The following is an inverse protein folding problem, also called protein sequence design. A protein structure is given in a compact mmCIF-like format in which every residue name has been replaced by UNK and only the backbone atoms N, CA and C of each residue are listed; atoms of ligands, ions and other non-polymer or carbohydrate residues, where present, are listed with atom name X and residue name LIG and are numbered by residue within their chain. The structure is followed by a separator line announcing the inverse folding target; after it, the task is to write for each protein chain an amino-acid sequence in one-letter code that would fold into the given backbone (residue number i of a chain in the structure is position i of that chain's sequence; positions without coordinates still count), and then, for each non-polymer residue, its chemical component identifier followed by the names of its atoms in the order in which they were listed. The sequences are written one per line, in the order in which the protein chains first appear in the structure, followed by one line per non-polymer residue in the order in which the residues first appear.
data_IF_850271593804
#
_entry.id   IF_850271593804
#
_cell.length_a   1.000
_cell.length_b   1.000
_cell.length_c   1.000
_cell.angle_alpha   90.00
_cell.angle_beta   90.00
_cell.angle_gamma   90.00
#
_symmetry.space_group_name_H-M   'P 1'
#
loop_
_entity.id
_entity.type
_entity.pdbx_description
1 polymer ?
#
# COMPACT_ATOMS: atom_id res chain seq x y z
N UNK A 1 -7.91 -9.07 8.44
CA UNK A 1 -7.54 -10.02 8.26
C UNK A 1 -5.96 -10.48 7.66
N UNK A 2 -5.62 -9.78 6.31
CA UNK A 2 -4.43 -9.76 5.80
C UNK A 2 -3.71 -9.46 6.73
N UNK A 3 -3.26 -8.44 7.00
CA UNK A 3 -2.45 -7.80 8.08
C UNK A 3 -1.91 -8.71 9.20
N UNK A 4 -3.04 -9.16 10.51
CA UNK A 4 -3.05 -10.46 11.11
C UNK A 4 -2.17 -11.55 10.64
N UNK A 5 -2.80 -12.05 9.91
CA UNK A 5 -1.74 -13.15 8.76
C UNK A 5 -0.62 -13.02 8.36
N UNK A 6 -0.30 -11.32 8.10
CA UNK A 6 1.12 -11.22 7.64
C UNK A 6 1.98 -10.47 8.77
N UNK A 7 1.53 -11.15 10.05
CA UNK A 7 2.47 -10.70 11.32
C UNK A 7 2.81 -9.54 11.18
N UNK A 8 1.80 -8.24 11.30
CA UNK A 8 1.82 -7.17 11.34
C UNK A 8 1.68 -6.81 12.57
N UNK A 9 2.35 -5.98 13.40
CA UNK A 9 2.38 -5.13 14.55
C UNK A 9 0.98 -4.41 14.87
N UNK A 10 0.78 -3.81 13.86
CA UNK A 10 -0.12 -2.75 13.79
C UNK A 10 -1.38 -2.70 12.48
N UNK A 11 -2.15 -2.69 12.43
CA UNK A 11 -3.23 -2.40 10.98
C UNK A 11 -4.18 -1.66 11.40
N UNK A 12 -4.16 -0.48 10.79
CA UNK A 12 -4.75 0.83 10.82
C UNK A 12 -5.67 0.81 9.68
N UNK A 13 -7.32 0.65 10.58
CA UNK A 13 -8.31 1.14 8.98
C UNK A 13 -8.96 2.16 9.40
N UNK A 14 -9.84 2.62 9.11
CA UNK A 14 -10.34 3.90 8.79
C UNK A 14 -11.55 4.46 10.02
N UNK A 15 -12.20 2.98 10.63
CA UNK A 15 -13.31 2.38 12.16
C UNK A 15 -12.36 2.42 12.76
N UNK A 16 -11.31 2.17 12.84
CA UNK A 16 -10.01 2.25 14.22
C UNK A 16 -8.60 2.81 13.95
N UNK A 17 -9.12 4.48 13.83
CA UNK A 17 -7.58 5.01 13.55
C UNK A 17 -6.86 5.13 14.89
N UNK A 18 -5.80 5.28 14.56
CA UNK A 18 -4.62 5.38 15.87
C UNK A 18 -3.66 6.52 15.05
N UNK A 19 -3.39 6.95 16.48
CA UNK A 19 -2.66 8.37 16.24
C UNK A 19 -1.00 7.93 16.11
N UNK A 20 -0.24 9.02 15.46
CA UNK A 20 1.35 8.69 15.10
C UNK A 20 1.99 8.47 16.11
N UNK A 21 1.32 8.68 17.59
CA UNK A 21 2.33 8.98 19.10
C UNK A 21 2.35 7.38 19.37
N UNK A 22 0.95 6.74 19.12
CA UNK A 22 0.33 5.21 19.72
C UNK A 22 0.97 4.14 18.66
N UNK A 23 1.17 4.69 17.62
CA UNK A 23 1.66 3.87 16.50
C UNK A 23 3.19 3.70 16.87
N UNK A 24 3.63 5.03 16.87
CA UNK A 24 5.04 5.00 17.84
C UNK A 24 5.46 4.33 18.93
N UNK A 25 4.32 4.23 20.10
CA UNK A 25 4.67 2.83 20.96
C UNK A 25 4.36 1.35 20.65
N UNK A 26 3.76 1.08 20.05
CA UNK A 26 3.64 -0.12 18.85
C UNK A 26 4.92 -1.07 18.90
N UNK A 27 5.23 0.43 17.57
CA UNK A 27 6.58 0.25 17.33
C UNK A 27 7.78 -0.24 18.15
N UNK A 28 7.97 0.89 19.30
CA UNK A 28 8.69 0.42 20.46
C UNK A 28 8.31 -0.95 21.13
N UNK A 29 7.03 -1.66 20.92
CA UNK A 29 7.05 -2.36 22.10
C UNK A 29 7.43 -3.50 21.26
N UNK A 30 7.32 -3.38 19.67
CA UNK A 30 7.77 -4.57 18.87
C UNK A 30 9.39 -4.83 19.49
N UNK A 31 10.13 -4.07 19.37
CA UNK A 31 11.80 -3.69 19.44
C UNK A 31 12.32 -4.14 20.34
N UNK A 32 11.16 -3.76 21.83
CA UNK A 32 11.71 -4.41 23.11
C UNK A 32 11.36 -5.83 22.97
N UNK A 33 10.35 -6.20 22.38
CA UNK A 33 10.14 -7.96 22.41
C UNK A 33 10.90 -8.83 21.72
N UNK A 34 12.48 -7.94 20.89
CA UNK A 34 13.33 -7.90 20.29
C UNK A 34 12.82 -8.36 18.92
N UNK A 35 11.83 -7.80 18.38
CA UNK A 35 11.69 -7.91 16.94
C UNK A 35 12.67 -7.16 15.91
N UNK A 36 13.24 -7.52 14.83
CA UNK A 36 14.33 -7.03 14.13
C UNK A 36 13.46 -5.92 13.20
N UNK A 37 12.03 -6.10 12.32
CA UNK A 37 11.25 -5.36 12.18
C UNK A 37 10.07 -4.97 12.78
N UNK A 38 9.49 -3.84 12.42
CA UNK A 38 7.72 -4.12 12.45
C UNK A 38 7.10 -3.65 11.23
N UNK A 39 5.98 -4.88 10.86
CA UNK A 39 4.99 -4.69 9.70
C UNK A 39 4.03 -3.33 10.33
N UNK A 40 3.40 -2.83 9.60
CA UNK A 40 2.59 -1.52 9.73
C UNK A 40 1.47 -1.88 8.61
N UNK A 41 0.58 -2.37 8.35
CA UNK A 41 -0.49 -2.46 7.55
C UNK A 41 -1.23 -0.88 7.49
N UNK A 42 -1.70 -0.18 6.67
CA UNK A 42 -2.22 1.04 6.47
C UNK A 42 -3.36 1.07 5.55
N UNK A 43 -4.85 1.21 5.62
CA UNK A 43 -5.92 0.91 4.75
C UNK A 43 -5.51 2.35 3.87
N UNK A 44 -6.15 2.27 2.74
CA UNK A 44 -5.92 3.92 2.02
C UNK A 44 -7.08 4.71 2.51
N UNK A 45 -8.31 4.08 3.12
CA UNK A 45 -9.14 5.19 3.54
C UNK A 45 -8.98 5.71 4.85
N UNK A 46 -7.89 5.59 5.77
CA UNK A 46 -7.28 6.37 6.72
C UNK A 46 -7.02 7.60 6.35
N UNK A 47 -7.13 8.46 7.15
CA UNK A 47 -6.97 10.18 7.79
C UNK A 47 -5.97 10.06 7.67
N UNK A 48 -4.83 8.98 8.68
CA UNK A 48 -3.11 9.19 8.92
C UNK A 48 -2.71 7.92 7.73
N UNK A 49 -2.96 8.42 6.62
CA UNK A 49 -2.22 7.66 5.68
C UNK A 49 -0.85 7.38 5.53
N UNK A 50 -0.40 6.73 4.85
CA UNK A 50 1.26 5.98 4.88
C UNK A 50 2.59 7.53 4.73
N UNK A 51 1.73 8.04 3.83
CA UNK A 51 2.59 9.05 3.72
C UNK A 51 2.33 10.33 4.71
N UNK A 52 1.32 10.45 5.31
CA UNK A 52 1.23 11.43 6.60
C UNK A 52 2.40 10.43 7.61
N UNK A 53 2.23 9.49 8.27
CA UNK A 53 3.02 8.64 9.07
C UNK A 53 4.46 8.73 8.55
N UNK A 54 4.86 8.81 7.17
CA UNK A 54 5.99 8.77 7.10
C UNK A 54 6.84 9.77 6.79
N UNK A 55 6.43 11.33 7.09
CA UNK A 55 6.57 11.89 7.03
C UNK A 55 6.63 12.66 8.64
N UNK A 56 5.81 12.38 9.25
CA UNK A 56 5.65 12.53 11.00
C UNK A 56 6.98 12.01 11.08
N UNK A 57 7.33 10.68 10.82
CA UNK A 57 8.13 10.05 11.84
C UNK A 57 9.26 10.26 10.49
N UNK A 58 9.57 10.46 9.67
CA UNK A 58 10.85 11.59 9.37
C UNK A 58 11.47 12.84 10.42
N UNK A 59 10.00 13.65 10.23
CA UNK A 59 10.15 14.59 11.10
C UNK A 59 10.58 14.64 12.70
N UNK A 60 10.35 13.29 13.53
CA UNK A 60 10.45 13.04 14.89
C UNK A 60 11.43 12.12 14.54
N UNK A 61 12.55 11.52 13.82
CA UNK A 61 13.65 10.70 13.47
C UNK A 61 14.51 10.74 14.73
N UNK A 62 14.65 11.86 15.30
CA UNK A 62 15.85 12.13 16.19
C UNK A 62 14.95 11.99 17.62
N UNK A 63 13.68 11.55 18.12
CA UNK A 63 13.15 11.59 18.94
C UNK A 63 12.79 9.76 19.16
N UNK A 64 12.47 9.51 18.01
CA UNK A 64 11.65 8.21 17.63
C UNK A 64 12.74 6.99 17.51
N UNK A 65 13.74 7.71 16.79
CA UNK A 65 14.81 6.39 16.50
C UNK A 65 14.96 4.87 15.77
N UNK A 66 13.57 5.41 14.89
CA UNK A 66 13.87 4.51 13.75
C UNK A 66 13.22 5.32 12.51
N UNK A 67 13.79 4.57 11.08
CA UNK A 67 13.02 4.83 10.15
C UNK A 67 12.01 3.82 9.29
N UNK A 68 11.28 4.76 8.91
CA UNK A 68 9.84 4.46 8.47
C UNK A 68 10.17 4.14 6.84
N UNK A 69 10.14 3.06 5.85
CA UNK A 69 10.09 2.89 4.24
C UNK A 69 8.37 2.69 4.13
N UNK A 70 7.78 3.31 3.16
CA UNK A 70 6.67 3.29 2.99
C UNK A 70 6.39 2.54 1.55
N UNK A 71 5.79 1.47 1.27
CA UNK A 71 5.57 0.56 0.08
C UNK A 71 4.02 0.99 0.03
N UNK A 72 4.01 1.31 -1.03
CA UNK A 72 2.22 1.50 -1.51
C UNK A 72 2.25 0.00 -2.72
N UNK A 73 0.56 -0.94 -2.15
CA UNK A 73 0.68 -1.62 -3.01
C UNK A 73 -0.80 -1.22 -3.27
N UNK A 74 -0.39 -0.92 -4.63
CA UNK A 74 -1.54 -0.77 -6.01
C UNK A 74 -2.70 -2.33 -6.31
N UNK A 75 -2.58 -2.75 -7.28
CA UNK A 75 -3.20 -4.12 -7.98
C UNK A 75 -2.32 -5.18 -7.62
N UNK A 76 -1.05 -4.81 -7.09
CA UNK A 76 -0.41 -6.34 -6.98
C UNK A 76 -0.98 -6.73 -5.57
N UNK A 77 -1.80 -6.02 -4.53
CA UNK A 77 -2.19 -6.57 -3.71
C UNK A 77 -3.18 -7.50 -3.90
N UNK A 78 -4.07 -7.49 -5.02
CA UNK A 78 -4.91 -8.52 -5.37
C UNK A 78 -4.07 -9.80 -5.79
N UNK A 79 -2.83 -9.80 -6.83
CA UNK A 79 -2.03 -11.09 -6.34
C UNK A 79 -2.76 -11.92 -7.80
N UNK A 80 -2.50 -13.09 -8.55
CA UNK A 80 -2.51 -14.02 -9.32
C UNK A 80 -2.70 -13.93 -10.67
N UNK A 81 -2.42 -14.75 -11.43
CA UNK A 81 -3.25 -14.47 -12.89
C UNK A 81 -4.05 -14.57 -13.32
N UNK A 82 -4.83 -13.80 -13.92
CA UNK A 82 -6.03 -13.53 -14.45
C UNK A 82 -6.74 -14.95 -14.89
N UNK A 83 -7.82 -15.49 -14.79
CA UNK A 83 -8.54 -16.58 -15.01
C UNK A 83 -8.87 -16.68 -16.39
N UNK A 84 -9.20 -17.47 -17.08
CA UNK A 84 -10.49 -17.37 -18.16
C UNK A 84 -11.36 -16.65 -18.28
N UNK A 85 -12.36 -16.62 -17.47
CA UNK A 85 -13.32 -16.10 -16.99
C UNK A 85 -13.17 -14.55 -16.70
N UNK A 86 -12.03 -14.07 -16.15
CA UNK A 86 -11.57 -12.57 -15.68
C UNK A 86 -11.09 -11.68 -17.43
N UNK A 87 -10.26 -13.04 -18.08
CA UNK A 87 -10.14 -12.32 -19.53
C UNK A 87 -11.35 -12.17 -20.67
N UNK A 88 -12.39 -13.45 -20.31
CA UNK A 88 -13.40 -13.06 -21.07
C UNK A 88 -14.02 -11.72 -20.81
N UNK A 89 -14.22 -11.40 -19.56
CA UNK A 89 -15.43 -10.28 -19.02
C UNK A 89 -14.71 -9.25 -18.76
N UNK A 90 -13.38 -9.34 -19.11
CA UNK A 90 -12.61 -7.76 -19.10
C UNK A 90 -12.71 -7.76 -20.70
N UNK A 91 -12.43 -8.52 -21.91
CA UNK A 91 -12.49 -8.34 -23.43
C UNK A 91 -14.00 -7.81 -23.49
N UNK A 92 -15.06 -7.95 -23.19
CA UNK A 92 -16.11 -8.13 -23.47
C UNK A 92 -16.59 -6.32 -22.78
N UNK A 93 -16.40 -6.17 -21.57
CA UNK A 93 -16.38 -4.84 -21.23
C UNK A 93 -15.90 -3.86 -21.87
N UNK A 94 -14.33 -4.24 -22.45
CA UNK A 94 -14.24 -3.26 -23.07
C UNK A 94 -14.17 -2.78 -24.52
N UNK A 95 -14.81 -3.85 -24.87
CA UNK A 95 -15.85 -3.77 -26.42
C UNK A 95 -16.81 -3.37 -26.44
N UNK A 96 -17.34 -3.88 -24.97
CA UNK A 96 -19.13 -2.45 -24.84
C UNK A 96 -18.43 -0.89 -25.03
N UNK A 97 -17.51 -0.68 -24.51
CA UNK A 97 -17.10 0.95 -23.95
C UNK A 97 -16.67 1.08 -25.43
N UNK A 98 -16.11 0.68 -25.96
CA UNK A 98 -14.78 1.38 -27.37
C UNK A 98 -16.07 1.52 -28.42
N UNK A 99 -17.38 1.32 -28.63
CA UNK A 99 -18.03 2.07 -30.05
C UNK A 99 -17.90 3.26 -29.71
N UNK A 100 -17.69 4.38 -29.21
CA UNK A 100 -17.73 5.66 -28.66
C UNK A 100 -16.30 6.50 -28.32
N UNK A 101 -15.26 5.48 -28.59
CA UNK A 101 -14.21 6.26 -28.34
C UNK A 101 -13.31 6.27 -29.37
N UNK A 102 -13.42 7.70 -30.29
CA UNK A 102 -12.13 8.21 -30.74
C UNK A 102 -11.44 8.49 -30.33
N UNK A 103 -9.97 7.48 -30.29
CA UNK A 103 -8.95 8.00 -29.38
C UNK A 103 -8.57 8.87 -30.02
N UNK A 104 -7.86 10.36 -29.37
CA UNK A 104 -6.44 10.85 -29.85
C UNK A 104 -5.17 10.05 -29.46
N UNK A 105 -4.46 10.00 -30.16
CA UNK A 105 -3.25 9.27 -30.26
C UNK A 105 -2.86 9.68 -29.37
N UNK A 106 -2.73 8.45 -28.16
CA UNK A 106 -1.74 8.38 -26.89
C UNK A 106 -0.58 7.49 -26.97
N UNK A 107 0.26 8.08 -27.42
CA UNK A 107 1.63 7.48 -27.78
C UNK A 107 1.82 6.93 -26.06
N UNK A 108 1.35 5.48 -26.10
CA UNK A 108 1.93 4.55 -24.85
C UNK A 108 3.20 4.20 -24.98
N UNK A 109 3.76 5.66 -24.19
CA UNK A 109 5.48 5.70 -23.66
C UNK A 109 5.50 4.25 -22.82
N UNK A 110 6.22 3.09 -23.21
CA UNK A 110 6.60 1.86 -22.73
C UNK A 110 8.02 2.70 -21.53
N UNK A 111 7.83 2.50 -20.79
CA UNK A 111 8.88 2.35 -19.72
C UNK A 111 9.76 1.44 -19.12
N UNK A 112 10.79 1.18 -19.95
CA UNK A 112 11.74 0.19 -19.78
C UNK A 112 12.08 0.09 -18.77
N UNK A 113 12.14 -0.45 -17.65
CA UNK A 113 12.98 -0.82 -16.07
C UNK A 113 14.29 -1.14 -16.85
N UNK A 114 15.29 -0.66 -17.07
CA UNK A 114 16.49 -1.16 -17.06
C UNK A 114 17.00 -1.23 -15.69
N UNK A 115 17.27 -2.83 -15.24
CA UNK A 115 18.11 -2.92 -14.11
C UNK A 115 19.84 -3.14 -14.29
N UNK A 116 19.92 -2.10 -13.39
CA UNK A 116 21.42 -2.31 -12.80
C UNK A 116 21.64 -2.51 -11.45
#
# INVERSE_FOLDING_TARGET
MAGIAGGAEAVLIPESEMGPEDLAAEIRRAYERGKAHAIIVVAEGCSNNAERLANYFAEHRGRLGFDLRVTILGLVQRGGAPGTFDRLLATRLGAAETPNWSVPSLEFSWVSFAEK
#
